data_IF_410974808772
#
_entry.id   IF_410974808772
#
_cell.length_a   1.000
_cell.length_b   1.000
_cell.length_c   1.000
_cell.angle_alpha   90.00
_cell.angle_beta   90.00
_cell.angle_gamma   90.00
#
_symmetry.space_group_name_H-M   'P 1'
#
loop_
_entity.id
_entity.type
_entity.pdbx_description
1 polymer ?
#
# COMPACT_ATOMS: atom_id res chain seq x y z
N UNK A 1 5.48 -20.45 -16.29
CA UNK A 1 6.72 -20.05 -15.41
C UNK A 1 8.19 -20.26 -16.03
N UNK A 2 9.25 -19.04 -15.96
CA UNK A 2 10.46 -19.08 -16.66
C UNK A 2 11.53 -19.97 -15.96
N UNK A 3 11.72 -20.93 -16.54
CA UNK A 3 12.96 -21.96 -16.65
C UNK A 3 14.22 -21.64 -17.52
N UNK A 4 15.30 -21.37 -17.17
CA UNK A 4 16.39 -21.88 -17.87
C UNK A 4 16.42 -20.66 -19.62
N UNK A 5 15.17 -19.51 -19.19
CA UNK A 5 15.01 -18.42 -19.95
C UNK A 5 13.79 -18.79 -21.35
N UNK A 6 13.12 -19.94 -20.93
CA UNK A 6 12.15 -20.58 -21.22
C UNK A 6 10.98 -20.56 -20.79
N UNK A 7 9.21 -20.50 -21.30
CA UNK A 7 7.83 -20.48 -21.07
C UNK A 7 7.73 -21.45 -20.74
N UNK A 8 7.60 -22.25 -19.75
CA UNK A 8 6.63 -23.29 -18.98
C UNK A 8 5.50 -23.54 -19.04
N UNK A 9 4.29 -24.04 -19.15
CA UNK A 9 2.94 -24.00 -18.46
C UNK A 9 3.00 -23.71 -16.80
N UNK A 10 2.45 -22.97 -15.90
CA UNK A 10 2.30 -23.72 -14.29
C UNK A 10 0.62 -24.51 -14.17
N UNK A 11 0.98 -25.41 -13.97
CA UNK A 11 -0.01 -26.94 -13.93
C UNK A 11 -1.02 -26.67 -12.87
N UNK A 12 -0.85 -25.84 -12.02
CA UNK A 12 -1.70 -24.94 -11.02
C UNK A 12 -1.25 -24.01 -9.99
N UNK A 13 -2.14 -22.97 -10.68
CA UNK A 13 -1.75 -21.57 -10.50
C UNK A 13 -2.38 -21.49 -8.85
N UNK A 14 -3.55 -22.01 -8.07
CA UNK A 14 -3.66 -21.64 -7.11
C UNK A 14 -2.90 -22.17 -5.95
N UNK A 15 -2.80 -21.17 -5.18
CA UNK A 15 -1.50 -21.31 -4.11
C UNK A 15 -0.07 -21.57 -4.67
N UNK A 16 0.01 -20.56 -6.31
CA UNK A 16 1.42 -21.12 -6.78
C UNK A 16 2.28 -19.90 -6.21
N UNK A 17 3.70 -20.08 -6.02
CA UNK A 17 4.14 -19.32 -5.61
C UNK A 17 5.87 -19.06 -6.27
N UNK A 18 5.62 -18.00 -6.77
CA UNK A 18 6.63 -17.57 -7.69
C UNK A 18 8.41 -17.34 -6.98
N UNK A 19 8.89 -18.04 -7.79
CA UNK A 19 10.12 -18.55 -7.27
C UNK A 19 10.97 -16.80 -7.79
N UNK A 20 10.91 -16.09 -8.71
CA UNK A 20 11.62 -15.16 -9.16
C UNK A 20 10.93 -13.75 -8.84
N UNK A 21 9.53 -13.61 -8.16
CA UNK A 21 9.24 -12.75 -7.59
C UNK A 21 8.63 -12.75 -6.10
N UNK A 22 8.82 -13.85 -5.33
CA UNK A 22 8.42 -14.19 -4.56
C UNK A 22 7.18 -13.65 -3.62
N UNK A 23 6.12 -13.83 -4.83
CA UNK A 23 4.68 -13.70 -3.96
C UNK A 23 4.37 -15.13 -5.25
N UNK A 24 2.44 -14.99 -3.97
CA UNK A 24 2.04 -16.19 -4.02
C UNK A 24 0.58 -15.34 -5.37
N UNK A 25 0.47 -16.65 -5.64
CA UNK A 25 -1.00 -16.62 -6.59
C UNK A 25 -1.69 -17.24 -6.16
N UNK A 26 -3.11 -17.06 -6.03
CA UNK A 26 -4.26 -17.74 -5.47
C UNK A 26 -5.68 -17.53 -6.57
N UNK A 27 -5.85 -18.35 -7.55
CA UNK A 27 -7.04 -18.57 -8.07
C UNK A 27 -8.50 -18.84 -7.34
N UNK A 28 -9.35 -17.92 -6.86
CA UNK A 28 -10.65 -18.03 -6.78
C UNK A 28 -11.60 -18.26 -7.63
N UNK A 29 -13.11 -18.64 -7.53
CA UNK A 29 -14.04 -18.11 -8.23
C UNK A 29 -14.28 -17.03 -9.22
N UNK A 30 -14.03 -15.52 -8.51
CA UNK A 30 -14.05 -14.64 -8.56
C UNK A 30 -13.28 -13.58 -9.19
N UNK A 31 -11.60 -14.38 -9.45
CA UNK A 31 -10.62 -14.30 -9.87
C UNK A 31 -9.34 -14.23 -9.74
N UNK A 32 -8.32 -13.98 -9.92
CA UNK A 32 -7.12 -14.39 -9.81
C UNK A 32 -6.27 -13.10 -8.36
N UNK A 33 -6.41 -13.67 -7.17
CA UNK A 33 -5.35 -13.08 -6.05
C UNK A 33 -4.12 -13.01 -6.66
N UNK A 34 -3.09 -11.62 -6.21
CA UNK A 34 -2.07 -11.86 -5.92
C UNK A 34 -1.54 -11.65 -3.99
N UNK A 35 -0.65 -12.56 -3.58
CA UNK A 35 -0.38 -11.74 -2.43
C UNK A 35 1.03 -12.41 -1.96
N UNK A 36 2.03 -11.10 -0.99
CA UNK A 36 3.26 -11.29 -1.29
C UNK A 36 3.78 -12.49 0.00
N UNK A 37 5.05 -12.80 0.18
CA UNK A 37 5.16 -13.66 1.30
C UNK A 37 5.05 -13.06 3.00
N UNK A 38 4.89 -12.30 2.84
CA UNK A 38 4.34 -11.83 4.19
C UNK A 38 2.72 -11.74 4.40
N UNK A 39 2.00 -12.33 3.31
CA UNK A 39 0.62 -12.93 3.43
C UNK A 39 -0.08 -11.24 2.91
N UNK A 40 0.33 -10.34 2.92
CA UNK A 40 -0.01 -8.91 1.93
C UNK A 40 -0.67 -9.45 0.82
N UNK A 41 -2.27 -9.24 0.52
CA UNK A 41 -2.84 -8.98 -0.26
C UNK A 41 -2.57 -7.82 -1.69
N UNK A 42 -1.92 -7.74 -2.77
CA UNK A 42 -1.79 -6.80 -3.60
C UNK A 42 -3.49 -6.36 -3.83
N UNK A 43 -3.11 -4.62 -3.56
CA UNK A 43 -4.53 -3.85 -3.51
C UNK A 43 -4.30 -3.64 -5.32
N UNK A 44 -5.59 -3.47 -6.02
CA UNK A 44 -5.93 -3.19 -7.41
C UNK A 44 -5.19 -2.14 -7.68
N UNK A 45 -5.12 -1.78 -8.95
CA UNK A 45 -4.99 0.10 -9.31
C UNK A 45 -6.07 1.27 -8.45
N UNK A 46 -6.73 0.14 -8.73
CA UNK A 46 -8.27 1.17 -8.13
C UNK A 46 -8.14 1.31 -6.52
N UNK A 47 -7.93 0.17 -5.76
CA UNK A 47 -7.80 0.25 -4.26
C UNK A 47 -6.39 1.10 -3.83
N UNK A 48 -5.30 1.08 -4.80
CA UNK A 48 -4.19 1.71 -4.67
C UNK A 48 -4.18 3.56 -4.41
N UNK A 49 -5.07 3.68 -5.51
CA UNK A 49 -5.17 4.80 -5.86
C UNK A 49 -6.22 6.01 -4.37
N UNK A 50 -7.10 4.71 -4.61
CA UNK A 50 -8.19 5.32 -3.22
C UNK A 50 -7.34 5.49 -1.86
N UNK A 51 -6.59 4.43 -1.41
CA UNK A 51 -5.53 4.91 -0.56
C UNK A 51 -4.16 6.04 -0.72
N UNK A 52 -4.25 6.34 -1.53
CA UNK A 52 -3.05 7.32 -1.76
C UNK A 52 -3.85 8.28 -1.46
N UNK A 53 -5.11 8.66 -2.27
CA UNK A 53 -5.99 10.01 -1.97
C UNK A 53 -6.33 10.06 -0.71
N UNK A 54 -6.98 8.92 0.49
CA UNK A 54 -7.14 9.07 1.78
C UNK A 54 -5.85 9.44 2.31
N UNK A 55 -4.93 8.59 2.18
CA UNK A 55 -3.75 9.39 2.70
C UNK A 55 -3.16 10.28 2.52
N UNK A 56 -3.67 11.43 1.15
CA UNK A 56 -3.32 12.40 1.12
C UNK A 56 -3.81 13.84 1.68
N UNK A 57 -5.40 13.00 1.96
CA UNK A 57 -6.55 14.17 2.58
C UNK A 57 -6.30 14.34 4.01
N UNK A 58 -5.84 12.73 4.58
CA UNK A 58 -5.38 12.16 6.07
C UNK A 58 -4.35 13.62 6.87
N UNK A 59 -3.15 13.38 5.60
CA UNK A 59 -1.87 14.29 5.96
C UNK A 59 -2.42 16.00 5.64
N UNK A 60 -2.56 16.15 4.90
CA UNK A 60 -3.55 17.75 5.07
C UNK A 60 -4.49 18.09 5.77
N UNK A 61 -5.26 17.17 6.46
CA UNK A 61 -5.83 17.49 7.47
C UNK A 61 -5.42 17.35 8.57
N UNK A 62 -4.16 16.58 8.70
CA UNK A 62 -3.29 16.72 10.26
C UNK A 62 -2.10 18.25 9.94
N UNK A 63 -2.31 18.66 8.86
CA UNK A 63 -1.08 19.61 8.47
C UNK A 63 -1.95 20.87 9.06
N UNK A 64 -3.43 21.21 8.72
CA UNK A 64 -4.05 22.09 8.92
C UNK A 64 -4.43 22.05 10.33
N UNK A 65 -4.56 21.22 11.20
CA UNK A 65 -4.72 20.98 12.91
C UNK A 65 -3.43 21.74 13.32
N UNK A 66 -2.54 21.39 12.77
CA UNK A 66 -1.02 21.45 13.20
C UNK A 66 -0.72 23.16 13.30
N UNK A 67 -0.62 24.01 12.01
CA UNK A 67 -0.78 25.05 11.64
C UNK A 67 -1.82 25.76 12.16
N UNK A 68 -2.90 25.52 12.63
CA UNK A 68 -3.94 26.04 13.75
C UNK A 68 -3.43 26.20 15.15
N UNK A 69 -3.06 25.06 15.60
CA UNK A 69 -2.30 24.63 16.96
C UNK A 69 -1.39 25.53 16.87
N UNK A 70 -0.67 25.50 16.35
CA UNK A 70 1.00 26.37 16.11
C UNK A 70 0.53 27.99 16.21
N UNK A 71 -0.58 28.53 15.21
CA UNK A 71 -0.93 29.48 15.36
C UNK A 71 -1.68 30.17 16.69
N UNK A 72 -2.42 29.09 17.72
CA UNK A 72 -2.85 29.10 18.66
C UNK A 72 -1.82 29.39 20.04
N UNK A 73 -1.16 28.76 19.81
CA UNK A 73 0.02 29.08 20.54
C UNK A 73 1.11 30.01 20.62
N UNK A 74 1.12 30.81 19.35
CA UNK A 74 1.72 31.91 18.94
C UNK A 74 1.16 32.79 19.66
N UNK A 75 -0.39 32.80 19.71
CA UNK A 75 -1.13 33.79 19.98
C UNK A 75 -1.13 34.04 21.81
N UNK A 76 -0.73 32.85 22.23
CA UNK A 76 -0.70 32.75 23.31
C UNK A 76 1.15 33.45 24.18
N UNK A 77 1.83 33.57 22.93
CA UNK A 77 3.16 34.46 23.34
C UNK A 77 3.98 33.44 23.25
N UNK A 78 3.95 31.86 23.28
CA UNK A 78 4.89 30.79 23.18
C UNK A 78 5.10 30.82 21.92
N UNK A 79 6.35 30.21 21.72
CA UNK A 79 6.59 29.42 20.15
C UNK A 79 6.73 28.57 20.05
N UNK A 80 5.93 27.53 18.69
CA UNK A 80 5.69 26.36 19.31
C UNK A 80 6.85 25.62 18.30
N UNK A 81 8.02 26.15 18.00
CA UNK A 81 9.14 25.25 17.63
C UNK A 81 10.01 25.33 18.30
N UNK A 82 9.72 25.67 19.59
CA UNK A 82 10.67 25.63 21.00
C UNK A 82 10.28 24.80 22.37
N UNK A 83 8.97 24.08 22.05
CA UNK A 83 8.42 22.80 22.69
C UNK A 83 8.75 21.53 22.20
#
# INVERSE_FOLDING_TARGET
MRQEGLLSSIPEIKGWVSPRLSIRFDLREDGLEIYSLDGQKFLTSLELSQKAEQASLQLEQERLKAERLAEYIRSLGIDPDTL
#
